data_IF_697807513143
#
_entry.id   IF_697807513143
#
_cell.length_a   1.000
_cell.length_b   1.000
_cell.length_c   1.000
_cell.angle_alpha   90.00
_cell.angle_beta   90.00
_cell.angle_gamma   90.00
#
_symmetry.space_group_name_H-M   'P 1'
#
loop_
_entity.id
_entity.type
_entity.pdbx_description
1 polymer ?
#
# COMPACT_ATOMS: atom_id res chain seq x y z
N UNK A 1 -49.79 -28.05 15.47
CA UNK A 1 -47.89 -26.78 15.12
C UNK A 1 -47.46 -27.01 13.58
N UNK A 2 -47.05 -26.15 13.20
CA UNK A 2 -46.62 -26.12 11.56
C UNK A 2 -45.17 -27.35 11.60
N UNK A 3 -44.98 -28.17 10.44
CA UNK A 3 -43.96 -29.00 10.85
C UNK A 3 -42.24 -28.70 11.09
N UNK A 4 -41.93 -28.39 11.91
CA UNK A 4 -40.10 -28.03 11.68
C UNK A 4 -39.60 -28.19 9.96
N UNK A 5 -39.08 -27.63 9.22
CA UNK A 5 -38.53 -27.15 8.14
C UNK A 5 -37.33 -28.57 8.50
N UNK A 6 -36.89 -29.33 7.58
CA UNK A 6 -35.90 -29.95 7.15
C UNK A 6 -34.17 -28.94 7.76
N UNK A 7 -33.46 -29.69 8.40
CA UNK A 7 -31.93 -29.05 8.21
C UNK A 7 -31.23 -29.00 7.01
N UNK A 8 -31.12 -28.30 6.18
CA UNK A 8 -30.32 -28.27 5.04
C UNK A 8 -29.17 -29.39 5.38
N UNK A 9 -29.40 -29.83 3.74
CA UNK A 9 -28.46 -31.01 3.52
C UNK A 9 -29.11 -32.34 3.84
N UNK A 10 -30.27 -32.24 4.77
CA UNK A 10 -30.91 -33.19 4.91
C UNK A 10 -31.89 -33.82 4.11
N UNK A 11 -32.43 -34.92 4.15
CA UNK A 11 -33.81 -35.69 3.80
C UNK A 11 -34.81 -35.98 4.45
N UNK A 12 -35.96 -36.03 4.59
CA UNK A 12 -36.97 -36.99 5.26
C UNK A 12 -36.96 -38.19 5.01
N UNK A 13 -38.14 -38.88 5.53
CA UNK A 13 -38.92 -40.12 5.38
C UNK A 13 -38.70 -40.42 3.91
N UNK A 14 -37.33 -41.92 3.26
CA UNK A 14 -37.65 -42.30 2.35
C UNK A 14 -39.03 -43.27 1.96
N UNK A 15 -39.44 -43.10 1.07
CA UNK A 15 -40.68 -44.19 0.86
C UNK A 15 -40.64 -44.57 -0.62
N UNK A 16 -40.67 -46.43 -0.67
CA UNK A 16 -40.18 -47.39 -1.29
C UNK A 16 -41.87 -47.44 -2.18
N UNK A 17 -41.50 -47.70 -3.09
CA UNK A 17 -42.84 -47.81 -4.05
C UNK A 17 -42.25 -49.13 -5.43
N UNK A 18 -43.47 -50.24 -5.74
CA UNK A 18 -43.25 -50.83 -6.93
C UNK A 18 -44.21 -49.97 -8.08
N UNK A 19 -43.16 -49.78 -9.64
CA UNK A 19 -43.87 -48.97 -10.19
C UNK A 19 -43.82 -49.91 -11.51
N UNK A 20 -43.15 -51.21 -11.54
CA UNK A 20 -43.29 -52.09 -12.60
C UNK A 20 -42.86 -53.21 -12.33
N UNK A 21 -42.85 -54.59 -12.66
CA UNK A 21 -42.44 -55.57 -12.16
C UNK A 21 -41.34 -55.61 -12.23
N UNK A 22 -40.21 -55.58 -10.92
CA UNK A 22 -38.99 -55.78 -10.71
C UNK A 22 -38.54 -54.20 -11.04
N UNK A 23 -38.59 -53.42 -10.94
CA UNK A 23 -38.82 -51.78 -10.82
C UNK A 23 -38.90 -51.02 -9.83
N UNK A 24 -38.38 -51.21 -8.92
CA UNK A 24 -39.11 -49.95 -7.19
C UNK A 24 -38.22 -48.62 -7.39
N UNK A 25 -39.17 -47.95 -7.18
CA UNK A 25 -38.73 -46.64 -6.93
C UNK A 25 -38.61 -46.16 -5.37
N UNK A 26 -37.63 -46.01 -5.19
CA UNK A 26 -37.68 -44.69 -4.09
C UNK A 26 -37.48 -43.58 -3.94
N UNK A 27 -37.97 -42.61 -3.38
CA UNK A 27 -38.17 -40.88 -3.11
C UNK A 27 -38.17 -40.51 -1.66
N UNK A 28 -37.37 -39.08 -1.43
CA UNK A 28 -37.83 -39.03 -0.41
C UNK A 28 -37.52 -36.88 -0.41
N UNK A 29 -37.91 -36.10 0.31
CA UNK A 29 -37.71 -34.50 0.17
C UNK A 29 -36.37 -34.63 0.80
N UNK A 30 -35.23 -33.67 -0.14
CA UNK A 30 -34.43 -32.82 0.11
C UNK A 30 -34.47 -31.66 0.47
N UNK A 31 -33.81 -30.78 1.89
CA UNK A 31 -33.66 -29.78 1.63
C UNK A 31 -32.22 -29.34 1.24
N UNK A 32 -32.06 -28.48 0.21
CA UNK A 32 -31.02 -28.20 -0.87
C UNK A 32 -30.42 -26.81 0.44
N UNK A 33 -29.06 -26.33 0.12
CA UNK A 33 -28.21 -25.32 0.50
C UNK A 33 -29.05 -24.13 0.03
N UNK A 34 -29.91 -24.05 -0.93
CA UNK A 34 -30.52 -22.72 -1.29
C UNK A 34 -31.32 -22.59 -0.13
N UNK A 35 -31.89 -23.24 0.59
CA UNK A 35 -33.03 -23.38 1.69
C UNK A 35 -34.48 -24.48 0.77
N UNK A 36 -34.56 -24.05 -0.23
CA UNK A 36 -35.69 -25.17 -0.80
C UNK A 36 -35.92 -26.98 -0.95
N UNK A 37 -36.88 -27.15 -0.57
CA UNK A 37 -37.02 -28.27 -0.14
C UNK A 37 -37.42 -29.20 -1.67
N UNK A 38 -36.91 -30.30 -2.69
CA UNK A 38 -36.88 -30.45 -3.95
C UNK A 38 -37.34 -32.23 -3.94
N UNK A 39 -37.80 -33.24 -4.19
CA UNK A 39 -38.26 -34.43 -4.53
C UNK A 39 -37.15 -34.99 -5.36
N UNK A 40 -36.24 -35.96 -4.36
CA UNK A 40 -35.03 -36.71 -5.15
C UNK A 40 -35.85 -37.82 -5.49
N UNK A 41 -35.79 -38.68 -6.44
CA UNK A 41 -36.19 -40.02 -7.03
C UNK A 41 -34.73 -40.79 -7.38
N UNK A 42 -34.84 -42.44 -7.35
CA UNK A 42 -34.09 -42.94 -7.72
C UNK A 42 -34.68 -44.38 -7.55
N UNK A 43 -34.39 -45.39 -9.27
CA UNK A 43 -34.97 -46.73 -9.08
C UNK A 43 -33.47 -48.14 -9.09
N UNK A 44 -34.17 -48.91 -8.95
CA UNK A 44 -33.61 -50.08 -9.01
C UNK A 44 -34.35 -51.46 -8.71
N UNK A 45 -33.75 -52.63 -9.22
CA UNK A 45 -34.08 -53.61 -9.22
C UNK A 45 -34.51 -54.50 -7.85
N UNK A 46 -34.90 -53.83 -7.05
CA UNK A 46 -35.32 -54.25 -5.58
C UNK A 46 -36.07 -52.90 -4.89
N UNK A 47 -36.78 -53.01 -3.44
CA UNK A 47 -36.84 -51.87 -2.74
C UNK A 47 -35.75 -51.08 -2.05
N UNK A 48 -34.82 -52.10 -1.73
CA UNK A 48 -33.66 -51.89 -1.04
C UNK A 48 -32.85 -51.66 -1.95
N UNK A 49 -32.81 -52.00 -3.11
CA UNK A 49 -31.44 -51.35 -4.10
C UNK A 49 -31.59 -50.12 -4.62
N UNK A 50 -33.15 -49.57 -4.81
CA UNK A 50 -33.59 -48.31 -5.31
C UNK A 50 -33.48 -47.35 -3.81
N UNK A 51 -33.49 -48.01 -2.39
CA UNK A 51 -33.36 -46.73 -1.72
C UNK A 51 -31.37 -46.98 -1.43
N UNK A 52 -30.51 -47.91 -1.20
CA UNK A 52 -29.21 -47.52 -1.60
C UNK A 52 -28.90 -46.36 -2.48
N UNK A 53 -28.93 -46.66 -3.16
CA UNK A 53 -29.02 -45.69 -4.44
C UNK A 53 -29.46 -43.83 -4.53
N UNK A 54 -30.71 -44.37 -3.99
CA UNK A 54 -31.17 -42.91 -3.34
C UNK A 54 -30.61 -42.22 -2.37
N UNK A 55 -30.15 -42.94 -1.37
CA UNK A 55 -28.95 -42.57 -0.02
C UNK A 55 -27.91 -42.12 -0.69
N UNK A 56 -27.22 -42.81 -1.31
CA UNK A 56 -26.03 -42.99 -2.19
C UNK A 56 -26.00 -41.23 -3.09
N UNK A 57 -27.58 -41.29 -3.74
CA UNK A 57 -27.34 -39.99 -4.38
C UNK A 57 -27.98 -38.64 -3.67
N UNK A 58 -28.13 -39.21 -2.61
CA UNK A 58 -28.58 -37.69 -1.19
C UNK A 58 -27.68 -38.16 -0.48
N UNK A 59 -26.13 -38.62 -0.26
CA UNK A 59 -24.91 -37.94 0.57
C UNK A 59 -23.94 -37.36 -0.35
N UNK A 60 -24.12 -37.71 -2.04
CA UNK A 60 -23.16 -37.09 -3.20
C UNK A 60 -23.68 -35.95 -3.56
N UNK A 61 -25.04 -35.47 -3.08
CA UNK A 61 -25.70 -34.48 -3.90
C UNK A 61 -25.19 -32.88 -2.76
N UNK A 62 -24.03 -33.00 -3.39
CA UNK A 62 -23.11 -31.73 -3.33
C UNK A 62 -23.82 -30.03 -3.48
N UNK A 63 -23.24 -28.98 -2.73
CA UNK A 63 -24.26 -28.01 -3.44
C UNK A 63 -24.28 -28.02 -5.14
N UNK A 64 -25.20 -26.89 -6.14
CA UNK A 64 -24.92 -26.59 -6.77
C UNK A 64 -23.64 -25.12 -6.79
N UNK A 65 -22.55 -25.72 -6.75
CA UNK A 65 -21.54 -24.89 -6.92
C UNK A 65 -21.61 -24.14 -8.40
N UNK A 66 -21.65 -22.66 -8.87
CA UNK A 66 -21.64 -22.34 -9.91
C UNK A 66 -20.11 -21.85 -10.39
N UNK A 67 -19.04 -22.48 -9.80
CA UNK A 67 -17.40 -22.33 -9.98
C UNK A 67 -16.66 -23.43 -10.09
N UNK A 68 -16.81 -24.01 -11.43
CA UNK A 68 -15.67 -24.99 -12.01
C UNK A 68 -14.71 -26.04 -11.53
N UNK A 69 -14.10 -25.23 -10.10
CA UNK A 69 -13.41 -26.23 -9.38
C UNK A 69 -13.62 -25.53 -8.44
N UNK A 70 -13.68 -26.72 -7.44
CA UNK A 70 -14.71 -27.11 -5.79
C UNK A 70 -12.70 -26.90 -5.29
N UNK A 71 -13.04 -25.91 -4.68
CA UNK A 71 -12.01 -25.75 -3.51
C UNK A 71 -12.44 -26.64 -2.31
N UNK A 72 -11.81 -27.16 -2.02
CA UNK A 72 -11.78 -28.86 -0.79
C UNK A 72 -10.78 -28.58 0.47
N UNK A 73 -10.90 -29.48 1.25
CA UNK A 73 -10.32 -29.32 2.07
C UNK A 73 -8.51 -30.38 1.97
N UNK A 74 -8.21 -30.56 0.85
CA UNK A 74 -7.13 -31.16 0.03
C UNK A 74 -6.54 -30.92 -0.94
N UNK A 75 -7.19 -29.91 -1.55
CA UNK A 75 -6.88 -28.52 -2.36
C UNK A 75 -4.75 -27.67 -1.83
N UNK A 76 -4.22 -27.95 -2.56
CA UNK A 76 -2.98 -27.10 -1.75
C UNK A 76 -2.94 -26.00 -1.88
N UNK A 77 -2.39 -25.27 -1.08
CA UNK A 77 -2.09 -23.84 -0.83
C UNK A 77 -1.57 -23.03 -1.84
N UNK A 78 -0.75 -24.29 -3.03
CA UNK A 78 -0.23 -23.60 -4.67
C UNK A 78 -1.15 -23.16 -5.24
N UNK A 79 -2.20 -24.34 -5.20
CA UNK A 79 -3.27 -24.18 -6.17
C UNK A 79 -4.67 -23.15 -6.30
N UNK A 80 -4.56 -23.11 -4.91
CA UNK A 80 -5.29 -22.02 -3.94
C UNK A 80 -4.87 -20.84 -4.02
N UNK A 81 -3.55 -20.59 -4.55
CA UNK A 81 -2.53 -19.21 -4.40
C UNK A 81 -3.05 -18.66 -5.83
N UNK A 82 -3.01 -19.76 -7.05
CA UNK A 82 -3.34 -19.57 -8.47
C UNK A 82 -4.54 -19.02 -8.84
N UNK A 83 -5.62 -19.83 -8.15
CA UNK A 83 -7.16 -19.28 -8.16
C UNK A 83 -7.42 -18.40 -7.78
N UNK A 84 -7.19 -18.00 -6.49
CA UNK A 84 -7.17 -16.51 -5.89
C UNK A 84 -6.54 -15.64 -6.76
N UNK A 85 -5.55 -15.43 -7.33
CA UNK A 85 -5.10 -14.83 -8.54
C UNK A 85 -5.94 -14.50 -9.65
N UNK A 86 -6.08 -16.06 -10.04
CA UNK A 86 -7.12 -15.76 -11.24
C UNK A 86 -8.34 -14.71 -11.41
N UNK A 87 -8.98 -15.25 -9.42
CA UNK A 87 -10.65 -14.60 -8.92
C UNK A 87 -10.07 -13.07 -9.35
N UNK A 88 -9.04 -12.28 -8.88
CA UNK A 88 -8.56 -10.82 -8.54
C UNK A 88 -8.26 -10.65 -9.81
N UNK A 89 -8.11 -10.93 -10.99
CA UNK A 89 -7.16 -10.14 -12.43
C UNK A 89 -9.02 -10.02 -12.84
N UNK A 90 -9.29 -11.59 -13.17
CA UNK A 90 -10.95 -11.50 -13.77
C UNK A 90 -11.60 -10.12 -12.58
N UNK A 91 -11.44 -9.68 -11.91
CA UNK A 91 -12.40 -9.09 -10.84
C UNK A 91 -12.16 -7.53 -11.07
N UNK A 92 -10.82 -7.05 -11.74
CA UNK A 92 -10.43 -5.96 -12.33
C UNK A 92 -10.63 -4.66 -11.32
N UNK A 93 -10.47 -5.04 -9.87
CA UNK A 93 -10.59 -4.02 -8.90
C UNK A 93 -9.64 -3.84 -8.35
N UNK A 94 -8.57 -4.11 -8.24
CA UNK A 94 -6.84 -4.19 -8.56
C UNK A 94 -6.36 -3.53 -9.15
N UNK A 95 -5.28 -2.84 -8.96
CA UNK A 95 -4.21 -1.90 -10.11
C UNK A 95 -2.98 -2.90 -10.23
N UNK A 96 -2.38 -3.17 -11.79
CA UNK A 96 -1.74 -3.83 -12.02
C UNK A 96 -0.64 -4.03 -11.01
N UNK A 97 0.14 -2.86 -10.27
CA UNK A 97 1.41 -3.11 -9.46
C UNK A 97 1.03 -3.67 -8.06
N UNK A 98 -0.62 -3.87 -7.51
CA UNK A 98 -1.24 -5.01 -6.90
C UNK A 98 -0.63 -6.23 -7.05
N UNK A 99 -1.57 -6.52 -8.29
CA UNK A 99 -1.23 -8.05 -8.87
C UNK A 99 -0.21 -8.47 -8.54
N UNK A 100 1.04 -7.50 -9.61
CA UNK A 100 2.44 -7.85 -9.33
C UNK A 100 3.12 -8.00 -8.12
N UNK A 101 2.88 -7.45 -7.08
CA UNK A 101 3.43 -7.75 -5.62
C UNK A 101 2.52 -8.36 -5.02
N UNK A 102 1.47 -9.11 -5.20
CA UNK A 102 0.84 -10.48 -5.13
C UNK A 102 1.06 -11.79 -5.33
N UNK A 103 1.47 -11.55 -6.71
CA UNK A 103 2.58 -12.80 -7.63
C UNK A 103 3.94 -12.89 -7.41
N UNK A 104 4.61 -11.53 -6.65
CA UNK A 104 5.73 -11.70 -6.45
C UNK A 104 5.99 -12.59 -4.74
N UNK A 105 4.88 -12.37 -4.15
CA UNK A 105 4.84 -12.56 -2.70
C UNK A 105 4.61 -13.92 -3.03
N UNK A 106 3.76 -14.63 -3.80
CA UNK A 106 3.04 -16.24 -3.67
C UNK A 106 4.48 -17.02 -4.36
N UNK A 107 5.16 -16.31 -5.37
CA UNK A 107 6.28 -17.28 -6.14
C UNK A 107 7.35 -16.92 -5.17
N UNK A 108 7.79 -16.27 -4.35
CA UNK A 108 9.43 -15.48 -3.50
C UNK A 108 9.07 -16.28 -2.34
N UNK A 109 7.69 -16.48 -1.48
CA UNK A 109 7.40 -16.56 -0.01
C UNK A 109 6.39 -17.85 0.33
N UNK A 110 5.30 -17.92 -0.50
CA UNK A 110 3.84 -18.34 0.18
C UNK A 110 4.26 -20.14 -0.94
N UNK A 111 4.45 -19.87 -1.89
CA UNK A 111 4.55 -21.23 -2.47
C UNK A 111 5.83 -22.38 -1.79
N UNK A 112 7.00 -21.33 -1.94
CA UNK A 112 8.35 -22.31 -1.25
C UNK A 112 7.95 -22.68 0.76
N UNK A 113 7.40 -22.17 0.46
CA UNK A 113 6.98 -22.37 2.28
C UNK A 113 5.41 -23.21 2.85
N UNK A 114 4.55 -22.82 2.32
CA UNK A 114 3.78 -23.32 2.17
C UNK A 114 2.87 -24.21 1.03
N UNK A 115 3.46 -23.79 0.08
CA UNK A 115 2.64 -24.47 -1.40
C UNK A 115 2.06 -25.75 -1.21
N UNK A 116 2.62 -27.05 -0.58
CA UNK A 116 2.20 -28.35 -0.60
C UNK A 116 1.42 -28.94 0.71
N UNK A 117 1.39 -27.85 1.50
CA UNK A 117 0.13 -27.93 2.85
C UNK A 117 -1.27 -27.89 1.96
N UNK A 118 -1.95 -28.45 2.85
CA UNK A 118 -3.45 -28.65 2.16
C UNK A 118 -4.20 -27.46 2.59
N UNK A 119 -5.45 -27.24 2.27
CA UNK A 119 -6.27 -25.52 2.63
C UNK A 119 -6.63 -26.76 4.32
N UNK A 120 -6.97 -28.26 4.38
CA UNK A 120 -7.49 -28.50 5.77
C UNK A 120 -6.24 -28.43 6.68
N UNK A 121 -5.27 -28.66 6.28
CA UNK A 121 -4.02 -28.54 7.54
C UNK A 121 -3.22 -27.17 7.80
N UNK A 122 -3.98 -26.02 7.09
CA UNK A 122 -3.44 -24.66 7.04
C UNK A 122 -4.03 -24.48 8.41
N UNK A 123 -3.41 -24.49 9.71
CA UNK A 123 -3.59 -24.51 10.59
C UNK A 123 -3.12 -23.22 11.28
N UNK A 124 -3.75 -22.33 12.30
CA UNK A 124 -3.40 -20.89 12.96
C UNK A 124 -2.13 -21.12 13.10
N UNK A 125 -0.95 -22.81 13.75
CA UNK A 125 -0.27 -22.64 14.26
C UNK A 125 0.84 -22.86 12.77
N UNK A 126 0.78 -23.50 11.77
CA UNK A 126 1.30 -23.46 10.76
C UNK A 126 1.69 -22.10 10.05
N UNK A 127 0.61 -21.21 10.14
CA UNK A 127 0.67 -19.73 9.17
C UNK A 127 1.30 -19.26 10.09
N UNK A 128 1.17 -19.47 11.54
CA UNK A 128 2.04 -18.56 11.91
C UNK A 128 3.43 -18.86 12.04
N UNK A 129 3.50 -19.98 12.28
CA UNK A 129 5.13 -20.09 12.34
C UNK A 129 5.94 -19.82 11.22
N UNK A 130 4.90 -20.25 9.88
CA UNK A 130 5.87 -19.25 8.41
C UNK A 130 5.98 -17.83 8.43
N UNK A 131 4.59 -17.20 8.90
CA UNK A 131 4.31 -16.08 9.02
C UNK A 131 5.76 -15.18 10.17
N UNK A 132 6.42 -15.97 11.04
CA UNK A 132 7.77 -15.77 11.75
C UNK A 132 8.68 -15.85 10.94
N UNK A 133 8.99 -17.14 10.33
CA UNK A 133 9.93 -17.63 9.29
C UNK A 133 10.04 -16.12 8.11
N UNK A 134 9.36 -15.60 8.01
CA UNK A 134 9.49 -14.50 6.91
C UNK A 134 10.19 -13.78 7.10
N UNK A 135 11.56 -13.60 6.63
CA UNK A 135 12.98 -12.74 7.30
C UNK A 135 12.65 -11.05 7.38
N UNK A 136 11.61 -10.85 6.89
CA UNK A 136 11.38 -8.96 7.21
C UNK A 136 10.34 -8.80 7.68
N UNK A 137 9.50 -8.22 8.28
CA UNK A 137 8.26 -7.40 8.99
C UNK A 137 7.88 -6.51 8.18
N UNK A 138 8.05 -6.06 6.70
CA UNK A 138 7.14 -5.71 5.71
C UNK A 138 6.38 -6.90 5.17
N UNK A 139 7.49 -7.61 4.52
CA UNK A 139 7.15 -8.85 3.76
C UNK A 139 6.22 -9.85 4.78
N UNK A 140 6.22 -10.21 5.77
CA UNK A 140 5.39 -10.97 6.78
C UNK A 140 3.57 -10.75 6.48
N UNK A 141 4.28 -9.08 7.00
CA UNK A 141 2.49 -8.37 6.81
C UNK A 141 1.95 -8.79 5.38
N UNK A 142 3.00 -8.66 4.22
CA UNK A 142 2.55 -8.43 2.85
C UNK A 142 1.89 -10.05 2.79
N UNK A 143 2.69 -11.25 3.00
CA UNK A 143 2.23 -12.32 3.12
C UNK A 143 0.74 -13.13 3.87
N UNK A 144 1.17 -12.42 5.04
CA UNK A 144 -0.60 -11.93 5.85
C UNK A 144 -1.47 -11.74 4.90
N UNK A 145 -1.51 -10.58 4.24
CA UNK A 145 -2.32 -10.00 3.16
C UNK A 145 -2.78 -11.09 2.17
N UNK A 146 -1.86 -11.30 1.94
CA UNK A 146 -2.50 -12.94 0.61
C UNK A 146 -2.92 -13.98 0.90
N UNK A 147 -1.99 -14.45 2.03
CA UNK A 147 -2.70 -15.27 3.06
C UNK A 147 -4.24 -15.32 3.40
N UNK A 148 -4.52 -14.31 3.72
CA UNK A 148 -5.69 -13.88 4.33
C UNK A 148 -7.17 -13.85 2.97
N UNK A 149 -6.68 -13.11 1.71
CA UNK A 149 -7.07 -12.88 0.84
C UNK A 149 -7.70 -14.66 0.39
N UNK A 150 -6.62 -15.87 0.56
CA UNK A 150 -6.62 -17.21 0.12
C UNK A 150 -7.25 -17.67 0.86
N UNK A 151 -7.47 -17.62 2.82
CA UNK A 151 -8.19 -19.06 3.20
C UNK A 151 -9.85 -17.78 3.25
N UNK A 152 -9.95 -16.89 3.17
CA UNK A 152 -11.03 -16.48 2.76
C UNK A 152 -11.46 -16.69 1.70
N UNK A 153 -11.07 -16.84 0.22
CA UNK A 153 -11.81 -17.96 -0.72
C UNK A 153 -12.02 -19.54 -0.69
N UNK A 154 -11.23 -19.76 0.28
CA UNK A 154 -11.12 -21.24 0.73
C UNK A 154 -12.52 -21.61 2.04
N UNK A 155 -12.40 -20.22 2.70
CA UNK A 155 -14.24 -20.10 3.67
C UNK A 155 -15.22 -20.07 2.83
N UNK A 156 -15.54 -19.23 1.70
CA UNK A 156 -16.15 -19.05 0.64
C UNK A 156 -16.58 -20.14 -0.10
N UNK A 157 -15.59 -21.18 -0.48
CA UNK A 157 -16.13 -22.41 -0.75
C UNK A 157 -16.31 -23.24 0.06
N UNK A 158 -16.65 -23.22 1.23
CA UNK A 158 -16.90 -24.13 2.38
C UNK A 158 -15.61 -24.86 2.76
N UNK A 159 -14.45 -24.91 1.92
CA UNK A 159 -13.56 -25.40 2.31
C UNK A 159 -12.72 -25.83 3.95
N UNK A 160 -13.10 -24.57 4.31
CA UNK A 160 -12.69 -24.26 5.89
C UNK A 160 -13.90 -23.46 6.66
N UNK A 161 -14.14 -24.04 7.90
CA UNK A 161 -15.70 -23.11 8.82
C UNK A 161 -14.89 -22.02 9.22
N UNK A 162 -13.87 -21.37 9.32
CA UNK A 162 -13.53 -20.10 9.69
C UNK A 162 -11.64 -19.43 8.87
N UNK A 163 -11.85 -18.45 8.64
CA UNK A 163 -9.95 -18.65 8.23
C UNK A 163 -9.31 -18.39 9.40
N UNK A 164 -8.12 -19.01 9.48
CA UNK A 164 -7.45 -19.02 10.59
C UNK A 164 -6.23 -18.33 10.48
N UNK A 165 -6.28 -17.49 9.34
CA UNK A 165 -5.17 -16.35 9.99
C UNK A 165 -5.39 -14.97 10.62
N UNK A 166 -6.58 -15.08 11.22
CA UNK A 166 -7.15 -13.92 11.70
C UNK A 166 -6.67 -13.93 13.42
N UNK A 167 -6.38 -15.51 13.49
CA UNK A 167 -5.93 -15.94 14.91
C UNK A 167 -4.68 -16.23 14.97
N UNK A 168 -3.66 -15.33 13.86
CA UNK A 168 -2.11 -15.41 13.55
C UNK A 168 -1.40 -14.37 14.21
N UNK A 169 -0.71 -14.31 14.70
CA UNK A 169 0.44 -13.03 15.51
C UNK A 169 1.28 -11.84 14.53
N UNK A 170 0.58 -10.72 15.26
CA UNK A 170 0.60 -9.76 14.24
C UNK A 170 2.08 -9.25 14.48
N UNK A 171 3.40 -9.38 14.04
CA UNK A 171 4.36 -8.95 14.04
C UNK A 171 4.59 -7.59 14.17
N UNK A 172 4.75 -6.85 15.24
CA UNK A 172 5.15 -5.73 15.47
C UNK A 172 6.55 -4.95 15.33
N UNK A 173 6.87 -4.20 14.86
CA UNK A 173 8.16 -3.32 14.22
C UNK A 173 7.83 -1.81 14.39
N UNK A 174 8.00 -0.71 15.22
CA UNK A 174 8.16 0.73 15.50
C UNK A 174 8.56 1.30 14.37
N UNK A 175 7.22 2.24 13.91
CA UNK A 175 7.62 2.87 12.49
C UNK A 175 9.21 3.38 12.65
N UNK A 176 10.09 3.17 11.83
CA UNK A 176 11.49 4.73 12.32
C UNK A 176 10.39 5.78 11.83
N UNK A 177 11.94 6.63 12.67
CA UNK A 177 11.15 7.97 12.96
C UNK A 177 11.32 8.60 11.50
N UNK A 178 10.66 9.88 11.12
CA UNK A 178 10.89 10.66 10.08
C UNK A 178 11.97 11.79 10.54
N UNK A 179 12.89 11.18 9.58
CA UNK A 179 14.36 11.78 9.13
C UNK A 179 14.07 12.98 8.12
N UNK A 180 14.07 14.72 8.22
CA UNK A 180 14.29 15.37 7.65
C UNK A 180 15.81 15.49 6.89
N UNK A 181 16.16 16.27 5.32
CA UNK A 181 17.33 16.79 5.22
C UNK A 181 17.47 17.86 6.43
N UNK A 182 18.22 18.91 6.44
CA UNK A 182 18.92 20.09 6.99
C UNK A 182 19.03 20.55 5.72
N UNK A 183 18.98 21.69 5.49
CA UNK A 183 19.60 22.65 4.59
C UNK A 183 20.57 22.26 3.68
N UNK A 184 21.44 22.64 5.29
CA UNK A 184 23.37 22.02 4.57
C UNK A 184 23.32 20.70 4.17
N UNK A 185 22.47 19.57 4.31
CA UNK A 185 22.69 18.34 3.90
C UNK A 185 21.69 18.49 2.40
N UNK A 186 20.75 18.94 2.36
CA UNK A 186 20.04 19.34 0.98
C UNK A 186 21.49 19.89 -0.11
N UNK A 187 21.89 21.06 0.45
CA UNK A 187 22.60 21.89 -0.21
C UNK A 187 24.02 20.70 -1.17
N UNK A 188 24.57 19.97 -0.12
CA UNK A 188 26.10 19.24 0.13
C UNK A 188 25.11 18.24 -1.27
N UNK A 189 24.16 17.40 -0.32
CA UNK A 189 23.29 16.11 -1.80
C UNK A 189 23.18 16.68 -3.13
N UNK A 190 22.66 18.06 -3.30
CA UNK A 190 22.46 18.66 -4.49
C UNK A 190 24.40 18.60 -5.07
N UNK A 191 25.33 18.80 -4.40
CA UNK A 191 26.49 18.67 -5.05
C UNK A 191 26.94 17.37 -5.61
N UNK A 192 27.16 16.38 -4.66
CA UNK A 192 26.97 15.31 -4.81
C UNK A 192 26.17 14.61 -6.39
N UNK A 193 25.06 15.28 -6.19
CA UNK A 193 24.61 14.63 -7.32
C UNK A 193 24.59 15.21 -9.00
N UNK A 194 25.08 16.49 -8.61
CA UNK A 194 25.96 17.36 -9.73
C UNK A 194 27.06 16.91 -10.84
N UNK A 195 27.39 16.75 -9.14
CA UNK A 195 28.73 16.28 -9.97
C UNK A 195 29.24 14.70 -10.29
N UNK A 196 28.28 14.10 -10.10
CA UNK A 196 27.64 12.62 -10.27
C UNK A 196 27.52 12.47 -11.35
N UNK A 197 26.59 13.75 -11.85
CA UNK A 197 26.32 14.05 -13.62
C UNK A 197 26.57 14.35 -14.00
N UNK A 198 27.65 15.15 -14.02
CA UNK A 198 28.53 16.00 -14.51
C UNK A 198 29.87 15.13 -15.05
N UNK A 199 30.03 14.06 -14.50
CA UNK A 199 31.48 13.08 -14.50
C UNK A 199 30.68 11.93 -15.29
N UNK A 200 31.96 11.17 -16.55
CA UNK A 200 31.87 9.86 -16.48
C UNK A 200 32.98 9.26 -17.06
N UNK A 201 33.55 8.18 -16.66
CA UNK A 201 35.11 7.64 -16.97
C UNK A 201 35.48 7.71 -18.52
N UNK A 202 34.25 6.73 -19.02
CA UNK A 202 33.70 6.68 -20.69
C UNK A 202 32.44 6.93 -21.39
N UNK A 203 32.35 7.47 -22.61
CA UNK A 203 31.24 7.64 -22.91
C UNK A 203 30.63 8.62 -22.02
N UNK A 204 28.97 9.44 -22.73
CA UNK A 204 29.08 10.47 -22.39
C UNK A 204 28.26 10.70 -21.10
N UNK A 205 27.78 11.79 -20.44
CA UNK A 205 27.88 11.92 -19.16
C UNK A 205 26.73 11.54 -18.29
N UNK A 206 26.48 10.96 -17.11
CA UNK A 206 25.77 10.34 -16.97
C UNK A 206 24.38 11.27 -16.06
N UNK A 207 23.14 10.38 -16.82
CA UNK A 207 21.51 11.03 -16.42
C UNK A 207 21.96 13.06 -15.81
N UNK A 208 21.87 13.32 -16.89
CA UNK A 208 22.40 15.36 -17.16
C UNK A 208 21.07 15.45 -16.76
N UNK A 209 20.24 15.14 -16.28
CA UNK A 209 18.89 15.73 -15.90
C UNK A 209 18.64 15.42 -14.83
N UNK A 210 19.45 14.41 -13.83
CA UNK A 210 19.02 14.05 -12.90
C UNK A 210 19.20 14.64 -11.53
N UNK A 211 20.31 16.10 -11.69
CA UNK A 211 19.96 17.04 -10.76
C UNK A 211 18.40 18.00 -11.09
N UNK A 212 17.68 18.04 -11.83
CA UNK A 212 16.53 18.90 -12.00
C UNK A 212 15.38 17.87 -11.57
N UNK A 213 16.07 16.31 -11.97
CA UNK A 213 14.87 15.29 -11.29
C UNK A 213 14.97 15.69 -9.69
N UNK A 214 16.02 16.05 -9.35
CA UNK A 214 16.12 15.86 -7.81
C UNK A 214 15.93 17.57 -7.39
N UNK A 215 15.69 18.20 -7.60
CA UNK A 215 14.65 19.84 -7.73
C UNK A 215 13.63 19.63 -7.66
N UNK A 216 13.02 18.98 -8.76
CA UNK A 216 11.85 18.22 -9.01
C UNK A 216 11.16 17.40 -7.71
N UNK A 217 11.49 16.83 -6.97
CA UNK A 217 11.43 15.64 -5.72
C UNK A 217 11.48 16.58 -4.49
N UNK A 218 12.14 17.75 -4.60
CA UNK A 218 12.20 18.56 -3.56
C UNK A 218 11.44 19.90 -3.75
N UNK A 219 11.35 20.75 -4.61
CA UNK A 219 10.16 21.19 -5.13
C UNK A 219 8.98 20.96 -4.97
N UNK A 220 8.39 20.12 -5.42
CA UNK A 220 7.13 19.33 -5.34
C UNK A 220 6.33 18.92 -4.20
N UNK A 221 7.67 18.10 -3.45
CA UNK A 221 7.42 16.91 -2.28
C UNK A 221 6.75 15.38 -2.94
N UNK A 222 6.45 15.53 -4.10
CA UNK A 222 5.63 14.78 -4.95
C UNK A 222 6.66 13.20 -4.77
N UNK A 223 6.01 12.01 -4.96
CA UNK A 223 6.38 10.48 -4.88
C UNK A 223 6.99 10.76 -6.09
N UNK A 224 8.37 9.79 -6.49
CA UNK A 224 8.90 9.91 -7.77
C UNK A 224 8.28 9.46 -8.74
N UNK A 225 7.62 8.09 -8.46
CA UNK A 225 6.32 8.03 -9.81
C UNK A 225 5.79 8.93 -10.45
N UNK A 226 5.57 9.77 -9.46
CA UNK A 226 4.46 10.98 -9.80
C UNK A 226 5.51 11.96 -10.77
N UNK A 227 6.32 12.30 -9.69
CA UNK A 227 7.75 13.45 -10.72
C UNK A 227 7.88 13.02 -12.16
N UNK A 228 8.45 11.46 -12.04
CA UNK A 228 8.64 10.71 -13.78
C UNK A 228 7.72 10.58 -14.37
N UNK A 229 6.08 10.92 -13.85
CA UNK A 229 5.24 11.10 -14.93
C UNK A 229 4.53 12.49 -14.82
N UNK A 230 5.26 13.28 -14.65
CA UNK A 230 5.36 15.13 -15.15
C UNK A 230 5.35 15.02 -17.09
N UNK A 231 4.76 15.90 -17.53
CA UNK A 231 4.16 16.04 -19.09
C UNK A 231 4.12 17.13 -18.96
N UNK A 232 4.86 17.88 -20.44
CA UNK A 232 5.23 19.06 -20.68
C UNK A 232 3.81 19.88 -20.75
N UNK A 233 2.52 18.89 -21.44
CA UNK A 233 1.01 19.76 -21.23
C UNK A 233 0.59 20.04 -20.14
N UNK A 234 0.96 19.11 -18.67
CA UNK A 234 0.55 19.60 -17.64
C UNK A 234 1.14 20.37 -16.81
N UNK A 235 2.29 21.47 -17.58
CA UNK A 235 2.96 22.51 -16.83
C UNK A 235 2.17 23.55 -17.84
N UNK A 236 1.90 24.77 -16.24
CA UNK A 236 1.41 26.25 -16.74
C UNK A 236 2.84 26.73 -16.44
N UNK A 237 3.83 27.86 -17.17
CA UNK A 237 4.19 28.30 -16.68
C UNK A 237 3.86 30.10 -16.53
N UNK A 238 4.30 30.96 -15.44
CA UNK A 238 3.70 31.62 -14.49
C UNK A 238 3.44 33.13 -15.86
N UNK A 239 2.49 33.91 -15.19
CA UNK A 239 2.47 34.78 -15.98
C UNK A 239 1.76 36.00 -15.04
N UNK A 240 1.55 37.50 -15.49
CA UNK A 240 1.81 38.70 -14.53
C UNK A 240 0.49 38.39 -13.69
N UNK A 241 -0.45 37.27 -14.21
CA UNK A 241 -2.35 36.78 -13.14
C UNK A 241 -1.82 35.67 -12.34
N UNK A 242 -0.38 34.77 -12.53
CA UNK A 242 -0.65 33.60 -12.28
C UNK A 242 0.59 32.86 -11.97
N UNK A 243 1.03 32.16 -10.82
CA UNK A 243 2.48 31.65 -10.55
C UNK A 243 2.40 30.27 -11.16
N UNK A 244 3.70 29.86 -12.13
CA UNK A 244 4.02 28.59 -12.06
C UNK A 244 3.37 27.29 -12.15
N UNK A 245 2.81 26.54 -12.50
CA UNK A 245 2.33 25.30 -11.88
C UNK A 245 2.04 24.00 -12.33
N UNK A 246 2.05 22.90 -11.80
CA UNK A 246 1.96 21.27 -12.36
C UNK A 246 0.86 21.05 -12.15
N UNK A 247 0.11 20.02 -13.14
CA UNK A 247 -1.00 19.07 -12.93
C UNK A 247 -0.86 17.76 -12.62
N UNK A 248 -0.96 16.97 -11.05
CA UNK A 248 -0.59 15.34 -11.19
C UNK A 248 -1.43 14.52 -11.69
N UNK A 249 -1.35 14.72 -12.95
CA UNK A 249 -2.17 13.73 -13.41
C UNK A 249 -1.61 12.30 -13.45
N UNK A 250 -0.70 11.28 -13.68
CA UNK A 250 -0.71 9.86 -13.36
C UNK A 250 0.72 10.03 -12.40
N UNK A 251 0.98 8.53 -12.72
CA UNK A 251 2.08 7.97 -12.28
C UNK A 251 3.11 6.83 -13.07
N UNK A 252 4.19 6.73 -13.06
CA UNK A 252 4.55 5.63 -13.87
C UNK A 252 5.01 4.68 -12.49
N UNK A 253 4.63 3.47 -13.16
CA UNK A 253 4.72 1.57 -12.02
C UNK A 253 5.47 1.39 -12.22
N UNK A 254 5.58 -0.34 -11.49
CA UNK A 254 7.11 -0.89 -11.10
C UNK A 254 7.69 -1.17 -12.23
N UNK A 255 7.10 -1.59 -13.90
CA UNK A 255 7.54 -1.83 -14.48
C UNK A 255 7.76 -0.87 -16.00
N UNK A 256 7.32 0.45 -15.39
CA UNK A 256 7.96 1.63 -16.28
C UNK A 256 6.81 2.11 -17.58
N UNK A 257 5.39 1.34 -17.02
CA UNK A 257 4.25 2.33 -18.17
C UNK A 257 3.71 3.24 -17.15
N UNK A 258 3.08 4.35 -17.97
CA UNK A 258 2.17 5.66 -17.34
C UNK A 258 1.41 4.94 -16.67
N UNK A 259 0.90 5.30 -15.67
CA UNK A 259 -0.37 5.06 -15.31
C UNK A 259 -1.35 5.93 -15.07
N UNK A 260 -2.29 6.91 -15.69
CA UNK A 260 -3.42 8.15 -15.25
C UNK A 260 -4.25 7.25 -14.11
N UNK A 261 -4.05 8.42 -13.18
CA UNK A 261 -4.28 7.59 -12.10
C UNK A 261 -6.29 7.55 -11.71
N UNK A 262 -6.95 6.88 -11.24
CA UNK A 262 -8.30 6.51 -11.03
C UNK A 262 -8.86 5.66 -10.18
N UNK A 263 -8.70 6.95 -8.73
CA UNK A 263 -9.23 6.27 -7.78
C UNK A 263 -9.04 7.20 -6.36
N UNK A 264 -8.39 8.21 -6.39
CA UNK A 264 -8.94 9.13 -5.42
C UNK A 264 -8.86 11.04 -5.83
N UNK A 265 -9.86 11.37 -5.65
CA UNK A 265 -9.81 12.82 -6.43
C UNK A 265 -8.92 13.73 -6.08
N UNK A 266 -8.40 13.46 -4.68
CA UNK A 266 -7.71 14.33 -3.82
C UNK A 266 -5.84 14.08 -4.41
N UNK A 267 -5.91 13.08 -5.40
CA UNK A 267 -4.57 12.51 -5.36
C UNK A 267 -3.99 13.16 -7.49
N UNK A 268 -5.09 13.68 -7.31
CA UNK A 268 -4.82 14.95 -8.88
C UNK A 268 -5.27 15.73 -8.29
N UNK A 269 -4.18 17.21 -8.20
CA UNK A 269 -4.13 18.16 -8.27
C UNK A 269 -2.98 19.17 -8.74
N UNK A 270 -3.02 20.71 -9.13
CA UNK A 270 -2.48 21.36 -9.29
C UNK A 270 -1.45 21.49 -8.08
N UNK A 271 0.15 22.02 -8.31
CA UNK A 271 1.19 22.07 -7.41
C UNK A 271 1.66 23.51 -8.03
N UNK A 272 1.18 24.20 -6.97
CA UNK A 272 2.44 25.78 -7.45
C UNK A 272 3.53 26.06 -6.94
N UNK A 273 4.70 26.10 -7.80
CA UNK A 273 5.79 25.72 -8.59
C UNK A 273 7.23 26.79 -7.74
N UNK A 274 7.83 26.25 -6.59
CA UNK A 274 8.52 27.60 -5.94
C UNK A 274 9.69 27.90 -7.60
N UNK A 275 10.43 28.87 -7.47
CA UNK A 275 11.11 29.38 -8.78
C UNK A 275 12.54 28.41 -9.12
N UNK A 276 13.11 28.21 -8.07
CA UNK A 276 14.15 26.91 -8.26
C UNK A 276 13.61 25.67 -8.97
N UNK A 277 12.40 25.07 -9.18
CA UNK A 277 11.64 24.34 -9.40
C UNK A 277 11.38 24.52 -10.82
N UNK A 278 11.18 26.08 -11.19
CA UNK A 278 10.71 26.45 -12.29
C UNK A 278 11.86 26.76 -13.52
N UNK A 279 13.42 27.17 -12.72
CA UNK A 279 14.27 26.94 -13.31
C UNK A 279 14.70 25.43 -13.47
N UNK A 280 14.45 24.40 -13.04
CA UNK A 280 14.82 23.43 -13.22
C UNK A 280 14.13 22.66 -14.47
N UNK A 281 12.78 22.94 -13.81
CA UNK A 281 12.29 22.83 -15.38
C UNK A 281 12.40 23.66 -16.83
N UNK A 282 12.85 24.98 -16.70
CA UNK A 282 13.27 25.93 -17.86
C UNK A 282 14.83 24.71 -18.61
N UNK A 283 15.77 24.70 -17.76
CA UNK A 283 17.08 23.61 -18.00
C UNK A 283 16.58 22.14 -18.52
N UNK A 284 15.49 22.02 -17.86
CA UNK A 284 14.89 20.43 -18.35
C UNK A 284 14.41 20.26 -20.16
N UNK A 285 13.69 21.43 -20.38
CA UNK A 285 12.62 21.78 -21.61
C UNK A 285 14.01 22.27 -22.51
N UNK A 286 15.31 22.93 -21.91
CA UNK A 286 16.24 23.23 -22.98
C UNK A 286 17.46 22.33 -22.86
N UNK A 287 17.06 20.87 -22.70
CA UNK A 287 18.38 19.61 -23.00
C UNK A 287 17.65 18.75 -24.34
N UNK A 288 16.05 19.37 -24.85
CA UNK A 288 15.40 18.94 -26.19
C UNK A 288 15.37 17.23 -25.99
N UNK A 289 15.10 17.21 -24.85
CA UNK A 289 15.43 15.33 -24.69
C UNK A 289 14.21 14.59 -25.82
N UNK A 290 14.47 13.36 -26.12
CA UNK A 290 13.77 12.61 -26.98
C UNK A 290 12.46 12.63 -25.74
N UNK A 291 11.14 12.19 -27.08
CA UNK A 291 9.61 12.35 -26.44
C UNK A 291 8.80 11.64 -27.00
N UNK A 292 8.21 10.52 -26.84
CA UNK A 292 6.88 10.00 -26.97
C UNK A 292 5.88 10.60 -27.31
N UNK A 293 4.82 10.04 -28.00
CA UNK A 293 3.25 10.73 -27.14
C UNK A 293 2.66 11.10 -25.52
N UNK A 294 3.73 11.06 -25.00
CA UNK A 294 3.18 11.16 -23.24
C UNK A 294 4.17 12.70 -22.87
N UNK A 295 4.27 13.14 -23.43
CA UNK A 295 5.19 14.39 -23.90
C UNK A 295 5.93 14.71 -22.43
N UNK A 296 7.07 13.65 -22.04
CA UNK A 296 7.21 13.59 -20.66
C UNK A 296 8.16 14.30 -20.18
N UNK A 297 8.31 15.02 -18.98
CA UNK A 297 9.23 15.89 -18.60
C UNK A 297 10.94 15.31 -18.34
N UNK A 298 10.82 14.02 -17.75
CA UNK A 298 11.60 13.17 -17.51
C UNK A 298 11.90 11.57 -17.90
N UNK A 299 11.61 11.33 -19.93
CA UNK A 299 11.66 10.10 -20.39
C UNK A 299 12.99 9.33 -20.45
N UNK A 300 12.89 8.29 -20.62
CA UNK A 300 13.61 7.30 -21.31
C UNK A 300 14.95 7.68 -22.22
N UNK A 301 15.89 7.26 -22.58
CA UNK A 301 16.50 7.34 -23.67
C UNK A 301 15.94 7.55 -24.67
N UNK A 302 14.47 6.87 -24.75
CA UNK A 302 14.06 6.06 -25.90
C UNK A 302 12.95 6.69 -26.09
N UNK A 303 12.56 8.04 -25.50
CA UNK A 303 11.65 8.95 -25.21
C UNK A 303 9.97 8.29 -24.21
N UNK A 304 10.28 6.76 -23.98
CA UNK A 304 8.77 6.65 -23.27
C UNK A 304 9.49 6.86 -21.78
N UNK A 305 8.56 6.17 -20.63
CA UNK A 305 8.74 6.53 -19.65
C UNK A 305 10.11 5.54 -18.74
N UNK A 306 10.83 5.99 -17.88
CA UNK A 306 12.09 5.36 -17.10
C UNK A 306 11.28 4.87 -16.04
N UNK A 307 11.71 3.94 -15.67
CA UNK A 307 11.37 3.04 -14.46
C UNK A 307 11.70 3.60 -13.62
N UNK A 308 10.73 2.96 -12.53
CA UNK A 308 11.41 3.73 -10.89
C UNK A 308 12.47 3.07 -10.28
N UNK A 309 12.98 1.78 -10.66
CA UNK A 309 13.89 1.34 -10.40
C UNK A 309 15.11 1.17 -10.65
N UNK A 310 15.17 1.94 -11.86
CA UNK A 310 16.56 2.32 -12.17
C UNK A 310 16.79 3.80 -12.00
N UNK A 311 15.78 4.74 -11.88
CA UNK A 311 16.10 6.19 -10.98
C UNK A 311 16.74 5.62 -9.73
N UNK A 312 15.99 5.29 -9.01
CA UNK A 312 16.15 4.44 -7.70
C UNK A 312 17.90 4.14 -7.61
N UNK A 313 17.81 3.61 -8.72
CA UNK A 313 19.60 2.89 -8.24
C UNK A 313 20.65 4.44 -9.22
N UNK A 314 20.11 4.98 -10.04
CA UNK A 314 20.66 6.41 -9.73
C UNK A 314 20.78 7.14 -8.78
N UNK A 315 19.63 7.18 -8.16
CA UNK A 315 19.87 7.63 -6.72
C UNK A 315 21.13 7.50 -5.91
N UNK A 316 20.98 6.07 -5.30
CA UNK A 316 22.06 5.44 -4.68
C UNK A 316 23.05 5.71 -5.01
N UNK A 317 23.78 5.93 -6.62
CA UNK A 317 24.96 5.68 -7.13
C UNK A 317 25.36 6.98 -7.16
N UNK A 318 24.57 8.25 -7.49
CA UNK A 318 24.73 9.67 -7.08
C UNK A 318 25.20 10.22 -5.82
N UNK A 319 24.33 9.90 -4.72
CA UNK A 319 24.46 10.29 -3.70
C UNK A 319 25.84 10.03 -2.81
N UNK A 320 25.99 8.72 -2.99
CA UNK A 320 27.57 7.55 -2.90
C UNK A 320 28.72 8.62 -3.08
N UNK A 321 28.71 9.06 -4.26
CA UNK A 321 29.72 10.00 -4.89
C UNK A 321 30.07 11.17 -3.88
N UNK A 322 31.66 11.07 -3.78
CA UNK A 322 32.02 11.83 -2.57
C UNK A 322 32.81 12.99 -3.34
N UNK A 323 32.46 14.28 -3.08
CA UNK A 323 33.16 15.63 -3.77
C UNK A 323 34.44 16.00 -3.04
N UNK A 324 35.01 16.69 -3.95
CA UNK A 324 36.45 17.15 -2.88
C UNK A 324 36.06 18.38 -2.91
N UNK A 325 36.30 19.40 -1.90
CA UNK A 325 36.10 20.74 -1.52
C UNK A 325 37.66 21.10 -0.74
N UNK A 326 38.14 22.03 -1.64
CA UNK A 326 39.81 22.77 -1.51
C UNK A 326 40.09 21.13 -1.27
N UNK A 327 40.18 20.23 -1.66
CA UNK A 327 41.48 18.86 -1.84
C UNK A 327 40.65 17.83 -0.87
N UNK A 328 39.89 18.05 0.25
CA UNK A 328 39.77 17.28 1.45
C UNK A 328 38.06 17.14 1.03
N UNK A 329 37.70 15.57 1.57
CA UNK A 329 36.45 14.84 1.13
C UNK A 329 34.86 16.04 1.69
N UNK A 330 33.83 15.88 0.84
CA UNK A 330 32.81 16.82 1.57
C UNK A 330 32.44 15.54 2.40
N UNK A 331 32.34 14.43 3.07
CA UNK A 331 32.19 13.35 3.92
C UNK A 331 32.58 12.18 3.39
N UNK A 332 32.02 11.02 3.86
CA UNK A 332 31.88 9.82 3.79
C UNK A 332 30.94 9.39 2.64
N UNK A 333 31.40 8.19 1.90
CA UNK A 333 30.22 7.69 1.08
C UNK A 333 29.05 7.70 1.02
N UNK A 334 29.07 6.99 2.60
CA UNK A 334 27.55 6.25 2.94
C UNK A 334 26.80 7.52 3.90
N UNK A 335 27.82 8.67 4.11
CA UNK A 335 26.87 10.20 4.95
C UNK A 335 25.38 10.04 4.32
N UNK A 336 24.83 10.07 2.89
CA UNK A 336 23.68 9.92 2.59
C UNK A 336 22.74 8.41 2.11
N UNK A 337 23.25 7.10 2.90
CA UNK A 337 23.04 5.86 2.81
C UNK A 337 21.36 5.64 3.29
N UNK A 338 21.43 6.89 3.92
CA UNK A 338 19.48 6.99 4.98
C UNK A 338 18.90 7.77 3.70
N UNK A 339 18.88 8.35 2.84
CA UNK A 339 18.07 9.32 2.05
C UNK A 339 17.81 8.50 0.83
N UNK A 340 16.34 8.85 0.79
CA UNK A 340 15.89 8.21 -0.22
C UNK A 340 15.21 9.02 -0.71
N UNK A 341 14.42 8.84 -1.95
CA UNK A 341 13.58 10.02 -3.08
C UNK A 341 11.99 9.85 -2.41
N UNK A 342 11.93 9.37 -1.09
CA UNK A 342 11.05 9.66 0.22
C UNK A 342 11.19 10.35 0.95
N UNK A 343 12.51 10.59 1.37
CA UNK A 343 12.91 12.06 2.20
C UNK A 343 12.77 13.26 1.98
N UNK A 344 13.06 13.52 0.48
CA UNK A 344 12.77 15.35 -0.15
C UNK A 344 11.18 14.97 0.65
N UNK A 345 10.54 14.56 0.27
CA UNK A 345 8.97 14.33 0.45
C UNK A 345 8.75 14.11 2.23
N UNK A 346 9.48 13.91 3.19
CA UNK A 346 9.97 14.04 4.44
C UNK A 346 10.59 15.42 4.93
N UNK A 347 10.98 15.78 3.86
CA UNK A 347 11.65 17.18 4.25
C UNK A 347 10.71 18.44 4.05
N UNK A 348 10.21 18.29 2.86
CA UNK A 348 9.40 19.46 2.51
C UNK A 348 7.90 19.35 3.39
N UNK A 349 7.48 18.06 4.08
CA UNK A 349 6.44 18.04 4.82
C UNK A 349 6.61 18.44 6.42
N UNK A 350 8.16 18.21 6.80
CA UNK A 350 8.47 18.56 8.28
C UNK A 350 8.48 20.64 7.88
N UNK A 351 8.97 20.65 6.44
CA UNK A 351 9.28 22.03 6.65
C UNK A 351 7.89 22.94 6.78
N UNK A 352 6.88 22.41 6.07
CA UNK A 352 6.05 22.89 6.23
C UNK A 352 5.05 22.53 6.88
N UNK A 353 4.74 21.88 8.15
CA UNK A 353 4.61 21.35 9.03
C UNK A 353 5.05 22.18 10.34
N UNK A 354 6.25 22.90 9.90
CA UNK A 354 7.12 23.60 10.94
C UNK A 354 6.93 25.47 10.62
N UNK A 355 6.67 25.29 9.71
CA UNK A 355 6.42 27.14 9.28
C UNK A 355 5.19 27.75 9.23
N UNK A 356 4.02 26.34 8.45
CA UNK A 356 2.74 26.91 8.16
C UNK A 356 1.92 26.27 9.04
N UNK A 357 1.68 24.82 9.04
CA UNK A 357 1.13 24.05 9.76
C UNK A 357 0.54 22.61 8.96
N UNK A 358 0.69 22.04 9.77
CA UNK A 358 0.15 20.43 9.41
C UNK A 358 -0.84 20.08 8.36
N UNK A 359 -1.88 21.28 8.05
CA UNK A 359 -2.86 20.86 7.15
C UNK A 359 -2.48 21.58 5.72
N UNK A 360 -1.55 22.45 5.79
CA UNK A 360 -0.57 23.10 4.30
C UNK A 360 0.64 21.90 4.03
N UNK A 361 1.21 21.10 5.36
CA UNK A 361 1.10 20.06 4.81
C UNK A 361 1.16 18.79 3.89
N UNK A 362 0.12 19.00 4.58
CA UNK A 362 -1.23 17.69 4.57
C UNK A 362 -1.71 17.79 2.78
N UNK A 363 -1.64 19.13 2.52
CA UNK A 363 -2.44 19.65 0.86
C UNK A 363 -1.27 19.62 -0.11
N UNK A 364 -0.45 20.52 0.12
CA UNK A 364 1.29 19.97 -0.53
C UNK A 364 1.24 18.61 -1.10
N UNK A 365 1.30 17.30 0.22
CA UNK A 365 1.22 16.19 -0.51
C UNK A 365 0.08 15.75 -0.71
N UNK A 366 -1.33 15.87 -1.23
CA UNK A 366 -2.47 15.46 -1.53
C UNK A 366 -2.52 14.23 -0.45
N UNK A 367 -2.65 14.19 0.54
CA UNK A 367 -2.91 13.15 1.72
C UNK A 367 -4.37 13.48 1.99
N UNK A 368 -5.47 13.15 2.07
CA UNK A 368 -6.98 12.70 2.94
C UNK A 368 -6.62 13.29 4.14
N UNK A 369 -5.55 13.21 5.27
CA UNK A 369 -5.81 13.95 6.37
C UNK A 369 -4.41 13.98 7.09
N UNK A 370 -4.22 15.26 7.79
CA UNK A 370 -3.10 15.38 8.33
C UNK A 370 -2.23 14.64 9.19
N UNK A 371 -3.24 13.56 10.01
CA UNK A 371 -2.65 12.66 10.77
C UNK A 371 -1.64 11.71 10.03
N UNK A 372 -2.16 11.20 8.36
CA UNK A 372 -1.20 10.35 7.92
C UNK A 372 -0.03 11.48 7.08
N UNK A 373 0.52 12.82 7.44
CA UNK A 373 1.42 13.61 7.42
C UNK A 373 2.05 13.21 8.45
N UNK A 374 1.38 13.84 9.58
CA UNK A 374 2.22 13.49 10.78
C UNK A 374 2.86 12.41 11.50
N UNK A 375 2.10 11.18 10.87
CA UNK A 375 2.90 9.94 11.29
C UNK A 375 3.81 9.64 10.09
N UNK A 376 4.15 9.29 9.27
CA UNK A 376 4.80 9.35 8.47
C UNK A 376 5.42 10.35 7.63
N UNK A 377 5.53 11.02 7.58
CA UNK A 377 6.14 12.16 6.75
C UNK A 377 7.01 13.85 7.87
N UNK A 378 6.48 13.87 8.66
CA UNK A 378 7.13 15.34 9.47
C UNK A 378 7.76 14.12 10.45
N UNK A 379 8.99 15.43 11.01
CA UNK A 379 9.83 14.44 11.56
C UNK A 379 9.75 15.16 13.13
N UNK A 380 9.31 14.36 13.99
CA UNK A 380 8.89 15.21 15.55
C UNK A 380 10.33 16.05 16.36
N UNK A 381 9.86 16.91 16.45
CA UNK A 381 10.94 17.97 17.47
C UNK A 381 10.70 17.58 18.42
N UNK A 382 12.16 17.57 19.21
CA UNK A 382 12.25 16.84 20.52
C UNK A 382 12.15 18.12 21.54
N UNK A 383 12.06 19.37 20.91
CA UNK A 383 11.94 20.58 21.86
C UNK A 383 10.63 21.64 20.86
N UNK A 384 9.33 21.81 21.43
CA UNK A 384 8.43 22.67 20.90
C UNK A 384 8.39 24.14 20.05
N UNK A 385 8.26 24.13 19.61
CA UNK A 385 8.00 25.82 19.37
C UNK A 385 7.99 26.79 20.51
N UNK A 386 9.12 27.88 20.31
CA UNK A 386 8.59 29.27 21.12
C UNK A 386 7.30 29.83 20.97
N UNK A 387 6.26 29.05 21.94
CA UNK A 387 5.37 29.48 22.10
C UNK A 387 5.12 30.80 23.70
N UNK A 388 6.04 30.79 24.03
CA UNK A 388 6.19 32.04 25.25
C UNK A 388 5.33 33.30 25.26
N UNK A 389 5.23 33.70 23.69
CA UNK A 389 4.53 35.18 23.19
C UNK A 389 3.02 34.53 23.08
N UNK A 390 2.40 33.40 23.42
CA UNK A 390 1.01 32.93 23.74
C UNK A 390 0.83 32.78 25.12
N UNK A 391 1.62 31.64 25.57
CA UNK A 391 1.58 31.15 27.54
C UNK A 391 1.57 32.33 28.04
N UNK A 392 2.68 33.58 27.69
CA UNK A 392 2.78 34.37 28.64
C UNK A 392 1.42 35.26 28.40
N UNK A 393 0.56 34.96 27.96
CA UNK A 393 -0.64 35.99 28.52
C UNK A 393 -1.74 34.65 29.45
N UNK A 394 -1.30 33.86 29.83
CA UNK A 394 -1.61 32.86 30.93
C UNK A 394 -1.03 33.33 32.36
N UNK A 395 0.34 34.29 31.82
CA UNK A 395 0.71 34.66 33.47
C UNK A 395 -0.30 35.57 34.24
N UNK A 396 0.08 35.03 35.58
CA UNK A 396 -0.38 35.62 36.70
C UNK A 396 -0.66 37.27 36.89
N UNK A 397 -1.70 38.15 37.13
CA UNK A 397 -2.11 39.65 36.88
C UNK A 397 -0.98 40.49 37.95
N UNK A 398 -0.57 38.92 38.92
CA UNK A 398 0.88 39.29 40.24
C UNK A 398 1.84 38.16 39.58
N UNK A 399 2.97 38.37 40.49
CA UNK A 399 4.35 37.50 40.27
C UNK A 399 3.89 36.18 41.19
N UNK A 400 2.83 35.41 40.97
CA UNK A 400 2.41 34.21 41.65
C UNK A 400 1.89 34.37 42.57
N UNK A 401 1.15 33.95 43.12
CA UNK A 401 0.18 33.38 44.46
C UNK A 401 1.16 32.51 45.21
N UNK A 402 1.91 33.02 46.19
CA UNK A 402 2.79 32.17 47.05
C UNK A 402 1.82 32.25 48.22
N UNK A 403 1.91 30.70 48.95
CA UNK A 403 1.50 30.33 49.97
C UNK A 403 2.17 30.66 51.12
N UNK A 404 2.48 31.45 51.74
CA UNK A 404 3.53 31.13 53.13
C UNK A 404 3.19 30.33 54.33
N UNK A 405 3.78 30.43 54.98
CA UNK A 405 3.59 29.28 56.42
C UNK A 405 2.65 29.77 57.18
N UNK A 406 1.98 30.90 56.86
CA UNK A 406 0.52 31.62 57.82
C UNK A 406 -0.69 31.02 57.37
N UNK A 407 -1.43 30.49 58.35
CA UNK A 407 -2.74 30.18 58.11
C UNK A 407 -3.51 31.49 58.23
N UNK A 408 -4.01 32.14 56.61
CA UNK A 408 -5.01 32.76 56.14
C UNK A 408 -4.98 33.18 54.47
N UNK A 409 -5.21 32.57 53.79
CA UNK A 409 -5.85 32.82 52.42
C UNK A 409 -4.39 33.27 51.37
N UNK A 410 -4.71 33.34 49.87
CA UNK A 410 -4.04 34.19 49.17
C UNK A 410 -4.04 35.48 49.17
N UNK A 411 -3.06 36.16 49.61
CA UNK A 411 -2.97 37.67 49.63
C UNK A 411 -2.22 37.87 47.92
N UNK A 412 -3.01 38.78 47.90
CA UNK A 412 -1.82 39.42 46.44
C UNK A 412 -0.79 40.78 46.59
N UNK A 413 0.10 40.33 46.23
CA UNK A 413 1.41 41.41 45.95
C UNK A 413 1.18 42.21 45.11
N UNK A 414 0.57 43.96 45.21
CA UNK A 414 0.20 44.54 44.41
C UNK A 414 1.79 45.09 44.31
N UNK A 415 1.97 45.18 43.00
CA UNK A 415 3.30 45.52 42.32
C UNK A 415 3.53 46.13 41.14
N UNK A 416 4.03 47.10 40.52
CA UNK A 416 3.65 47.74 39.45
C UNK A 416 3.94 46.86 38.18
N UNK A 417 2.75 47.46 37.37
CA UNK A 417 3.21 46.98 35.41
C UNK A 417 3.60 47.53 34.94
N UNK A 418 4.74 47.36 34.11
CA UNK A 418 5.53 47.70 32.94
C UNK A 418 5.67 46.27 31.88
#
# INVERSE_FOLDING_TARGET
>A
MPRPPLPLGTWGRINRTEVAPGRHRARAQYRDYDGKTRVVERFGASGAKAERALVEALSTRARPTDSVVDITRDTRLADLAKLWLEKREESSKYAAGTLDNDRELIKLHITPGLGDVRVGEATVGVLDAFLRAVATDARSRQCRTVLSGMMTLAAQHDAIDRNPIVDTTRRFSAPAAARALTIDELQQLRIRIATWSGTNQYGPKRGTDFPDLADCLIGSGGRISEVLAFQWEHIRWATDLSPAMVYLAGAINKRGEYQPRPKTATSQHWLILPDFMVSALQRQKARDLPSNELGLVFPSRDGGPRTTANTRRQFRDARKFVVLENGEPDGPADMFEWVTPKTFRKTVATILADEIGMEAAAEQLGHTSPEITRRHYVQRKKITGDVRHVLDRLAPVSRGYSVGDTKNGPSRKSGEAV
#
